data_IF_780412889355
#
_entry.id   IF_780412889355
#
_cell.length_a   1.000
_cell.length_b   1.000
_cell.length_c   1.000
_cell.angle_alpha   90.00
_cell.angle_beta   90.00
_cell.angle_gamma   90.00
#
_symmetry.space_group_name_H-M   'P 1'
#
loop_
_entity.id
_entity.type
_entity.pdbx_description
1 polymer ?
#
# COMPACT_ATOMS: atom_id res chain seq x y z
N UNK A 1 9.96 2.01 19.67
CA UNK A 1 9.85 0.80 18.76
C UNK A 1 9.36 1.47 17.69
N UNK A 2 9.89 0.52 16.56
CA UNK A 2 9.06 0.71 15.43
C UNK A 2 7.72 0.72 15.16
N UNK A 3 7.09 1.03 14.46
CA UNK A 3 5.87 1.05 14.35
C UNK A 3 6.08 0.39 12.66
N UNK A 4 4.86 -0.87 13.17
CA UNK A 4 4.26 -0.95 11.60
C UNK A 4 3.11 -0.26 10.86
N UNK A 5 2.98 -0.05 9.76
CA UNK A 5 1.84 0.94 9.29
C UNK A 5 0.97 0.15 8.22
N UNK A 6 0.10 0.44 7.87
CA UNK A 6 -0.44 0.10 6.60
C UNK A 6 -1.17 1.98 7.06
N UNK A 7 -0.78 2.70 5.26
CA UNK A 7 -0.85 3.85 5.80
C UNK A 7 -1.67 4.50 4.19
N UNK A 8 -2.78 4.96 3.68
CA UNK A 8 -3.25 5.49 2.72
C UNK A 8 -3.89 4.60 1.97
N UNK A 9 -4.53 3.04 2.16
CA UNK A 9 -5.04 2.12 1.94
C UNK A 9 -6.62 2.39 1.55
N UNK A 10 -6.72 2.19 0.02
CA UNK A 10 -8.26 2.65 -0.12
C UNK A 10 -8.46 1.17 -0.54
N UNK A 11 -10.04 1.49 -0.03
CA UNK A 11 -10.95 -0.13 -0.54
C UNK A 11 -12.57 0.74 -0.83
N UNK A 12 -12.97 -0.31 -1.24
CA UNK A 12 -14.28 -0.04 -1.89
C UNK A 12 -15.54 0.12 -0.74
N UNK A 13 -16.47 0.67 -0.78
CA UNK A 13 -17.95 0.12 -0.18
C UNK A 13 -17.80 -1.09 0.04
N UNK A 14 -18.09 -2.14 -0.78
CA UNK A 14 -18.04 -3.64 -0.60
C UNK A 14 -16.79 -4.10 -0.37
N UNK A 15 -15.62 -3.45 0.18
CA UNK A 15 -14.79 -3.86 0.72
C UNK A 15 -13.24 -4.56 -0.44
N UNK A 16 -13.40 -4.18 -1.11
CA UNK A 16 -12.37 -4.56 -2.52
C UNK A 16 -11.16 -3.34 -2.35
N UNK A 17 -9.66 -3.80 -2.22
CA UNK A 17 -8.43 -3.29 -2.63
C UNK A 17 -8.06 -3.04 -3.82
N UNK A 18 -8.58 -3.71 -4.59
CA UNK A 18 -8.16 -4.02 -6.08
C UNK A 18 -9.33 -4.62 -6.71
N UNK A 19 -9.38 -3.84 -8.06
CA UNK A 19 -10.68 -5.07 -8.89
C UNK A 19 -10.26 -5.82 -9.68
N UNK A 20 -10.47 -6.97 -10.17
CA UNK A 20 -10.62 -7.78 -11.19
C UNK A 20 -9.98 -7.39 -12.38
N UNK A 21 -8.72 -8.27 -13.28
CA UNK A 21 -8.27 -7.96 -14.50
C UNK A 21 -7.32 -7.16 -14.43
N UNK A 22 -6.55 -7.13 -13.61
CA UNK A 22 -5.27 -6.42 -13.07
C UNK A 22 -4.24 -6.57 -14.78
N UNK A 23 -3.98 -5.17 -15.14
CA UNK A 23 -3.13 -5.48 -16.26
C UNK A 23 -2.22 -4.06 -16.67
N UNK A 24 -0.95 -4.06 -17.74
CA UNK A 24 -0.36 -3.23 -17.57
C UNK A 24 -1.03 -1.48 -18.09
N UNK A 25 -2.17 -1.79 -18.67
CA UNK A 25 -3.33 -0.74 -18.86
C UNK A 25 -4.32 -0.41 -17.99
N UNK A 26 -4.35 -1.56 -16.97
CA UNK A 26 -5.02 -1.27 -16.13
C UNK A 26 -4.61 -1.19 -14.29
N UNK A 27 -3.76 -1.19 -14.13
CA UNK A 27 -2.68 -1.07 -12.75
C UNK A 27 -3.77 -1.52 -11.48
N UNK A 28 -5.08 -1.34 -11.45
CA UNK A 28 -6.31 -1.45 -10.45
C UNK A 28 -7.51 -2.28 -11.24
N UNK A 29 -7.19 -2.89 -12.31
CA UNK A 29 -7.89 -4.02 -12.80
C UNK A 29 -9.49 -2.46 -13.08
N UNK A 30 -10.61 -3.64 -13.25
CA UNK A 30 -11.64 -2.95 -13.32
C UNK A 30 -11.97 -1.60 -12.78
N UNK A 31 -11.53 -1.02 -11.62
CA UNK A 31 -11.76 0.02 -10.45
C UNK A 31 -11.58 0.99 -11.44
N UNK A 32 -10.28 0.36 -12.08
CA UNK A 32 -9.62 2.35 -13.00
C UNK A 32 -9.19 2.97 -11.62
N UNK A 33 -8.63 4.43 -11.64
CA UNK A 33 -8.58 5.25 -11.36
C UNK A 33 -9.68 5.61 -10.08
N UNK A 34 -11.05 4.80 -10.19
CA UNK A 34 -12.09 5.30 -9.05
C UNK A 34 -11.75 4.97 -7.57
N UNK A 35 -10.91 4.19 -7.63
CA UNK A 35 -10.70 4.01 -6.29
C UNK A 35 -9.65 4.76 -5.62
N UNK A 36 -8.83 5.21 -6.32
CA UNK A 36 -7.75 6.42 -5.73
C UNK A 36 -7.75 7.86 -5.98
N UNK A 37 -9.00 8.12 -6.61
CA UNK A 37 -9.31 9.55 -7.19
C UNK A 37 -9.26 10.34 -5.93
N UNK A 38 -9.25 10.30 -4.87
CA UNK A 38 -9.19 11.57 -3.63
C UNK A 38 -7.82 11.47 -3.34
N UNK A 39 -7.23 10.79 -3.60
CA UNK A 39 -5.72 11.08 -3.55
C UNK A 39 -4.97 11.57 -4.68
N UNK A 40 -5.21 11.14 -5.82
CA UNK A 40 -4.55 11.62 -7.03
C UNK A 40 -5.03 13.53 -6.92
N UNK A 41 -6.28 13.69 -6.54
CA UNK A 41 -6.40 14.99 -6.36
C UNK A 41 -5.76 16.11 -5.18
N UNK A 42 -4.98 15.24 -4.55
CA UNK A 42 -4.13 16.12 -2.96
C UNK A 42 -3.34 16.58 -3.82
N UNK A 43 -3.01 17.86 -2.85
CA UNK A 43 -1.69 18.35 -3.63
C UNK A 43 -0.68 17.36 -2.90
N UNK A 44 -0.37 16.87 -1.98
CA UNK A 44 0.30 16.24 -1.72
C UNK A 44 0.81 15.04 -3.13
N UNK A 45 0.04 14.45 -3.78
CA UNK A 45 0.20 13.79 -4.81
C UNK A 45 0.79 14.62 -5.69
N UNK A 46 0.38 15.75 -6.17
CA UNK A 46 0.73 16.07 -7.50
C UNK A 46 1.97 17.19 -6.84
N UNK A 47 2.82 16.87 -5.78
CA UNK A 47 3.95 17.81 -5.73
C UNK A 47 4.69 15.78 -5.74
N UNK A 48 4.06 15.22 -5.23
CA UNK A 48 4.89 13.95 -5.45
C UNK A 48 5.02 13.53 -7.18
N UNK A 49 4.34 14.11 -8.07
CA UNK A 49 4.20 13.89 -9.13
C UNK A 49 5.07 15.18 -9.75
N UNK A 50 6.02 15.98 -9.08
CA UNK A 50 6.49 16.89 -9.54
C UNK A 50 5.38 18.30 -10.66
N UNK A 51 4.48 17.84 -9.57
CA UNK A 51 3.26 19.29 -10.13
C UNK A 51 3.03 20.05 -9.03
N UNK A 52 2.40 20.91 -9.39
CA UNK A 52 2.27 22.39 -8.60
C UNK A 52 0.38 22.33 -8.67
N UNK A 53 -0.32 22.35 -7.24
CA UNK A 53 -2.21 22.54 -7.25
C UNK A 53 -2.57 21.58 -6.63
N UNK A 54 -3.72 20.53 -6.88
CA UNK A 54 -4.45 19.90 -5.67
C UNK A 54 -4.91 20.61 -4.74
N UNK A 55 -5.77 19.89 -4.15
CA UNK A 55 -6.92 20.06 -2.89
C UNK A 55 -5.65 20.41 -1.62
N UNK A 56 -6.32 20.79 -0.69
CA UNK A 56 -5.71 20.90 0.51
C UNK A 56 -7.04 20.63 1.40
N UNK A 57 -6.61 19.80 2.80
CA UNK A 57 -7.97 19.76 3.43
C UNK A 57 -7.56 18.29 4.51
N UNK A 58 -8.60 17.26 4.45
CA UNK A 58 -8.30 16.43 5.48
C UNK A 58 -8.09 15.05 4.58
N UNK A 59 -8.32 15.17 3.25
CA UNK A 59 -7.74 14.24 2.42
C UNK A 59 -6.28 14.41 2.08
N UNK A 60 -5.68 15.58 1.70
CA UNK A 60 -4.09 16.13 1.71
C UNK A 60 -3.48 15.97 3.31
N UNK A 61 -3.91 16.23 4.26
CA UNK A 61 -3.77 15.88 5.65
C UNK A 61 -3.34 14.65 5.87
N UNK A 62 -3.93 13.59 5.56
CA UNK A 62 -3.96 12.02 5.74
C UNK A 62 -2.50 11.34 4.06
N UNK A 63 -2.98 12.67 3.25
CA UNK A 63 -1.66 12.18 2.16
C UNK A 63 -0.11 12.32 2.26
N UNK A 64 -0.20 13.58 2.56
CA UNK A 64 0.86 14.08 3.25
C UNK A 64 1.77 13.33 4.65
N UNK A 65 1.36 12.49 4.84
CA UNK A 65 1.49 11.61 6.00
C UNK A 65 2.28 10.23 5.32
N UNK A 66 2.27 9.92 4.00
CA UNK A 66 2.43 8.61 3.86
C UNK A 66 3.82 7.97 3.64
N UNK A 67 4.74 8.93 3.57
CA UNK A 67 6.35 8.59 3.66
C UNK A 67 6.88 9.11 4.70
N UNK A 68 6.49 10.03 5.68
CA UNK A 68 7.70 10.38 6.74
C UNK A 68 7.24 9.49 7.98
N UNK A 69 9.01 9.32 8.42
CA UNK A 69 9.78 8.45 9.56
C UNK A 69 9.46 6.60 8.96
N UNK A 70 9.48 6.55 7.41
CA UNK A 70 9.65 5.08 6.66
C UNK A 70 10.36 4.83 6.97
N UNK A 71 11.02 4.18 6.98
CA UNK A 71 12.32 3.21 6.93
C UNK A 71 12.31 2.16 6.02
N UNK A 72 11.21 1.01 5.64
CA UNK A 72 11.21 0.33 4.77
C UNK A 72 9.81 0.01 4.13
N UNK A 73 9.20 -0.63 3.30
CA UNK A 73 8.64 -0.26 2.48
C UNK A 73 8.36 -2.20 2.58
N UNK A 74 7.01 -2.75 2.86
CA UNK A 74 6.87 -4.15 2.08
C UNK A 74 5.51 -4.17 1.23
N UNK A 75 5.51 -4.73 0.46
CA UNK A 75 4.56 -4.90 -0.80
C UNK A 75 4.60 -6.09 -1.51
N UNK A 76 3.03 -7.10 -2.13
CA UNK A 76 3.00 -7.81 -2.56
C UNK A 76 3.37 -7.63 -4.22
N UNK A 77 4.22 -8.87 -5.31
CA UNK A 77 4.23 -8.62 -5.96
C UNK A 77 2.84 -7.87 -7.01
N UNK A 78 1.68 -8.35 -6.81
CA UNK A 78 0.91 -7.63 -7.53
C UNK A 78 0.58 -6.01 -7.29
N UNK A 79 1.18 -5.83 -6.33
CA UNK A 79 1.47 -4.06 -6.58
C UNK A 79 2.45 -3.89 -6.58
N UNK A 80 3.51 -4.12 -7.30
CA UNK A 80 4.65 -4.30 -8.00
C UNK A 80 4.52 -4.50 -9.62
N UNK A 81 3.24 -5.09 -10.25
CA UNK A 81 3.50 -5.51 -11.33
C UNK A 81 2.38 -6.31 -11.79
N UNK A 82 2.06 -6.91 -12.83
CA UNK A 82 0.54 -7.45 -13.36
C UNK A 82 1.38 -8.79 -13.47
N UNK A 83 2.63 -8.95 -13.60
CA UNK A 83 3.33 -10.40 -14.29
C UNK A 83 2.60 -11.75 -13.36
N UNK A 84 2.31 -12.73 -13.35
CA UNK A 84 1.88 -13.51 -12.79
C UNK A 84 2.84 -14.90 -12.64
N UNK A 85 3.21 -15.92 -11.68
CA UNK A 85 3.95 -16.98 -12.07
C UNK A 85 5.55 -16.38 -12.16
N UNK A 86 6.33 -17.08 -13.13
CA UNK A 86 7.79 -16.95 -13.02
C UNK A 86 7.88 -15.57 -14.01
N UNK A 87 9.10 -14.75 -14.34
CA UNK A 87 9.01 -13.40 -14.52
C UNK A 87 9.14 -13.43 -15.99
N UNK A 88 8.30 -13.09 -16.83
CA UNK A 88 8.69 -13.19 -18.19
C UNK A 88 9.39 -12.26 -19.02
N UNK A 89 9.47 -11.12 -17.80
CA UNK A 89 10.01 -9.82 -18.69
C UNK A 89 11.13 -9.26 -17.58
N UNK A 90 12.22 -10.08 -17.02
CA UNK A 90 12.78 -8.98 -16.26
C UNK A 90 13.52 -8.04 -16.16
N UNK A 91 12.94 -6.89 -17.28
CA UNK A 91 13.15 -5.39 -17.37
C UNK A 91 12.51 -4.52 -16.88
N UNK A 92 10.88 -5.39 -16.40
CA UNK A 92 9.80 -4.54 -15.76
C UNK A 92 10.50 -3.69 -13.94
N UNK A 93 10.69 -2.67 -14.22
CA UNK A 93 11.20 -2.10 -12.61
C UNK A 93 9.98 -1.76 -11.06
N UNK A 94 8.81 -1.84 -11.93
CA UNK A 94 7.43 -1.22 -11.25
C UNK A 94 6.90 -0.26 -12.10
N UNK A 95 5.29 0.23 -11.90
CA UNK A 95 4.94 0.97 -11.63
C UNK A 95 5.46 2.55 -11.94
N UNK A 96 6.17 3.05 -11.06
CA UNK A 96 7.17 4.46 -10.32
C UNK A 96 7.85 4.70 -11.43
N UNK A 97 7.74 4.27 -12.22
CA UNK A 97 9.67 4.84 -13.46
C UNK A 97 10.71 4.64 -12.56
N UNK A 98 11.55 5.57 -12.83
CA UNK A 98 13.20 5.51 -12.91
C UNK A 98 13.18 6.13 -11.53
N UNK A 99 12.43 6.98 -10.94
CA UNK A 99 12.64 7.18 -9.46
C UNK A 99 11.38 7.04 -8.88
N UNK A 100 11.05 5.85 -8.34
CA UNK A 100 9.79 5.05 -7.28
C UNK A 100 9.68 6.26 -5.98
N UNK A 101 9.00 6.68 -5.59
CA UNK A 101 8.70 7.61 -4.56
C UNK A 101 8.86 7.27 -3.00
N UNK A 102 9.55 5.85 -2.70
CA UNK A 102 9.91 5.03 -1.73
C UNK A 102 11.11 5.80 -0.63
N UNK A 103 12.18 5.99 -1.32
CA UNK A 103 12.98 6.63 -1.00
C UNK A 103 13.87 5.36 0.07
N UNK A 104 13.57 4.03 0.30
CA UNK A 104 13.69 3.38 1.31
C UNK A 104 13.88 2.16 0.62
N UNK A 105 14.51 0.59 0.99
CA UNK A 105 14.43 -0.20 0.61
C UNK A 105 12.84 -0.72 1.17
N UNK A 106 12.87 -1.42 -0.07
CA UNK A 106 11.19 -2.06 -0.54
C UNK A 106 11.17 -3.12 -0.99
N UNK A 107 10.81 -4.09 0.18
CA UNK A 107 10.93 -5.87 0.28
C UNK A 107 9.42 -6.24 -0.83
N UNK A 108 9.47 -6.91 -1.94
CA UNK A 108 8.84 -7.07 -2.78
C UNK A 108 8.80 -8.76 -2.39
N UNK A 109 7.20 -9.49 -2.21
CA UNK A 109 6.87 -10.62 -1.54
C UNK A 109 6.67 -11.57 -2.89
N UNK A 110 6.91 -12.25 -3.41
CA UNK A 110 7.02 -13.30 -4.48
C UNK A 110 7.73 -14.58 -4.07
N UNK A 111 6.81 -15.46 -4.80
CA UNK A 111 7.42 -16.85 -4.65
C UNK A 111 8.51 -17.32 -6.01
N UNK A 112 8.87 -16.09 -6.47
CA UNK A 112 9.82 -16.24 -7.52
C UNK A 112 10.86 -15.04 -7.75
N UNK A 113 11.52 -15.76 -6.48
CA UNK A 113 12.69 -14.11 -6.23
C UNK A 113 13.64 -13.81 -7.52
N UNK A 114 14.12 -12.87 -7.62
CA UNK A 114 15.38 -12.43 -8.56
C UNK A 114 15.95 -11.28 -7.62
N UNK A 115 17.06 -10.62 -8.47
CA UNK A 115 18.11 -9.78 -7.95
C UNK A 115 17.35 -8.79 -8.02
N UNK A 116 17.51 -8.23 -7.01
CA UNK A 116 17.55 -6.80 -5.96
C UNK A 116 17.56 -5.54 -7.00
N UNK A 117 16.89 -4.79 -7.43
CA UNK A 117 17.02 -3.62 -8.50
C UNK A 117 17.19 -2.52 -7.79
N UNK A 118 18.67 -1.61 -8.04
CA UNK A 118 18.22 -0.10 -7.47
C UNK A 118 18.29 0.85 -8.43
N UNK A 119 16.70 1.57 -7.73
CA UNK A 119 16.81 2.83 -8.63
C UNK A 119 16.99 3.81 -8.23
N UNK A 120 16.62 5.12 -8.84
CA UNK A 120 17.24 6.63 -8.69
C UNK A 120 16.53 6.97 -7.52
N UNK A 121 16.86 8.27 -6.91
CA UNK A 121 16.19 8.70 -5.63
C UNK A 121 16.49 7.61 -4.16
N UNK A 122 17.11 6.10 -4.51
CA UNK A 122 17.38 5.37 -2.97
C UNK A 122 16.31 4.42 -2.67
N UNK A 123 15.49 4.29 -3.38
CA UNK A 123 14.73 2.94 -3.89
C UNK A 123 15.50 1.64 -4.20
N UNK A 124 15.59 0.59 -3.07
CA UNK A 124 15.62 -0.63 -3.56
C UNK A 124 14.81 -1.87 -3.39
N UNK A 125 14.50 -2.01 -4.71
CA UNK A 125 13.53 -3.21 -4.82
C UNK A 125 14.09 -4.67 -4.50
N UNK A 126 13.58 -5.57 -3.40
CA UNK A 126 14.87 -6.63 -2.94
C UNK A 126 13.37 -7.78 -3.23
N UNK A 127 13.12 -8.73 -3.81
CA UNK A 127 12.91 -9.59 -3.87
C UNK A 127 12.73 -10.97 -3.46
N UNK A 128 11.99 -11.35 -2.79
CA UNK A 128 11.93 -12.42 -1.33
C UNK A 128 10.73 -13.20 -1.41
N UNK A 129 10.95 -14.62 -1.43
CA UNK A 129 10.05 -15.62 -0.96
C UNK A 129 9.81 -15.74 0.57
N UNK A 130 8.94 -15.41 1.42
CA UNK A 130 9.08 -15.15 2.54
C UNK A 130 7.68 -14.85 3.55
N UNK A 131 7.29 -14.84 4.51
CA UNK A 131 5.85 -15.23 5.23
C UNK A 131 5.98 -13.95 6.24
N UNK A 132 4.92 -13.71 6.48
CA UNK A 132 4.92 -11.71 7.45
C UNK A 132 6.01 -11.50 8.17
N UNK A 133 6.45 -12.59 9.26
CA UNK A 133 6.95 -12.46 10.07
C UNK A 133 8.60 -12.12 9.79
N UNK A 134 8.88 -13.06 8.70
CA UNK A 134 10.28 -13.08 8.35
C UNK A 134 11.04 -11.51 6.93
N UNK A 135 9.68 -11.55 6.56
CA UNK A 135 9.37 -10.20 5.35
C UNK A 135 9.94 -9.16 6.48
N UNK A 136 9.00 -8.83 7.53
CA UNK A 136 8.64 -7.69 8.92
C UNK A 136 10.27 -7.61 9.17
N UNK A 137 10.78 -8.91 9.70
CA UNK A 137 12.34 -9.21 10.20
C UNK A 137 13.64 -8.14 9.53
N UNK A 138 13.11 -8.51 8.48
CA UNK A 138 14.14 -8.43 7.01
C UNK A 138 14.12 -6.88 7.25
N UNK A 139 12.72 -6.15 6.74
CA UNK A 139 12.43 -4.87 6.76
C UNK A 139 12.44 -4.06 8.07
N UNK A 140 12.38 -4.41 9.07
CA UNK A 140 12.67 -3.85 10.06
C UNK A 140 14.42 -3.49 10.22
N UNK A 141 15.23 -4.74 10.17
CA UNK A 141 16.57 -4.42 9.72
C UNK A 141 17.23 -3.52 9.00
N UNK A 142 16.36 -3.24 7.67
CA UNK A 142 17.06 -2.39 7.14
C UNK A 142 16.47 -0.90 7.16
N UNK A 143 15.38 -1.11 7.85
CA UNK A 143 14.60 0.85 8.33
C UNK A 143 15.44 1.70 9.32
N UNK A 144 16.17 0.67 10.05
CA UNK A 144 17.20 1.44 11.04
C UNK A 144 16.72 1.90 12.12
N UNK A 145 15.51 1.82 12.65
CA UNK A 145 14.83 1.94 13.71
C UNK A 145 13.56 2.70 13.35
N UNK A 146 13.44 3.22 11.86
CA UNK A 146 12.14 3.85 11.18
C UNK A 146 11.06 3.02 11.30
N UNK A 147 10.01 3.52 11.03
CA UNK A 147 8.94 2.41 11.05
C UNK A 147 8.74 1.80 9.57
N UNK A 148 7.91 0.78 9.71
CA UNK A 148 7.94 -0.30 8.18
C UNK A 148 6.57 -0.30 7.84
N UNK A 149 6.12 0.08 6.42
CA UNK A 149 5.25 0.46 5.59
C UNK A 149 4.84 -0.97 5.65
N UNK A 150 3.62 -1.54 5.34
CA UNK A 150 2.91 -2.57 4.52
C UNK A 150 1.90 -1.71 3.14
N UNK A 151 2.57 -1.89 2.40
CA UNK A 151 2.15 -0.76 1.06
C UNK A 151 0.86 -1.53 0.38
N UNK A 152 0.37 -2.91 0.77
CA UNK A 152 -0.18 -3.59 -0.30
C UNK A 152 0.59 -4.31 -0.98
N UNK A 153 -0.58 -5.53 -1.99
CA UNK A 153 -2.10 -5.27 -2.30
C UNK A 153 -2.81 -5.52 -1.05
N UNK A 154 -3.89 -5.83 -1.15
CA UNK A 154 -4.97 -6.32 -0.43
C UNK A 154 -4.69 -8.04 0.06
N UNK A 155 -4.22 -8.97 -0.51
CA UNK A 155 -3.35 -10.19 -0.09
C UNK A 155 -2.27 -9.90 0.79
N UNK A 156 -1.77 -9.09 0.37
CA UNK A 156 -0.28 -8.92 1.41
C UNK A 156 -0.63 -7.83 2.83
N UNK A 157 -1.68 -6.83 2.93
CA UNK A 157 -2.29 -6.26 4.02
C UNK A 157 -3.29 -7.32 4.78
N UNK A 158 -3.79 -8.34 4.15
CA UNK A 158 -4.63 -9.03 4.99
C UNK A 158 -3.94 -10.19 5.66
N UNK A 159 -2.72 -10.68 5.28
CA UNK A 159 -1.83 -11.54 6.06
C UNK A 159 -0.86 -10.87 6.48
N UNK A 160 -0.72 -9.61 7.02
CA UNK A 160 0.17 -9.05 8.35
C UNK A 160 -1.25 -9.00 9.26
N UNK A 161 -2.20 -8.71 8.92
CA UNK A 161 -3.55 -8.31 9.80
C UNK A 161 -3.98 -9.53 10.42
N UNK A 162 -3.63 -10.53 9.88
CA UNK A 162 -4.02 -12.42 10.05
C UNK A 162 -2.66 -12.80 11.12
N UNK A 163 -1.54 -11.98 10.87
CA UNK A 163 -0.48 -12.57 11.70
C UNK A 163 -0.07 -11.20 12.75
N UNK A 164 -1.08 -10.75 13.12
CA UNK A 164 -1.16 -9.72 14.14
C UNK A 164 0.42 -8.52 14.05
N UNK A 165 0.42 -8.42 13.28
CA UNK A 165 1.91 -7.73 12.77
C UNK A 165 1.30 -6.27 12.67
N UNK A 166 0.17 -5.50 12.44
CA UNK A 166 0.10 -4.26 12.22
C UNK A 166 -0.12 -3.75 13.94
N UNK A 167 0.61 -2.24 13.47
CA UNK A 167 -0.03 -1.40 14.88
C UNK A 167 -0.50 -0.36 14.52
N UNK A 168 -0.56 0.35 13.42
CA UNK A 168 -1.33 1.51 12.89
C UNK A 168 -2.10 0.97 11.47
N UNK A 169 -2.71 1.15 11.15
CA UNK A 169 -4.00 1.38 9.55
C UNK A 169 -4.86 2.75 9.99
N UNK A 170 -4.30 2.98 8.62
CA UNK A 170 -5.20 3.89 7.84
C UNK A 170 -5.94 3.72 6.68
N UNK A 171 -7.39 3.64 6.60
CA UNK A 171 -7.68 3.50 5.45
C UNK A 171 -8.76 4.52 4.51
N UNK A 172 -8.85 4.22 3.21
CA UNK A 172 -9.53 5.43 2.45
C UNK A 172 -10.70 4.54 2.06
N UNK A 173 -12.11 4.57 2.72
CA UNK A 173 -13.33 4.06 2.41
C UNK A 173 -13.94 4.48 1.18
N UNK A 174 -13.78 4.10 -0.38
CA UNK A 174 -14.27 5.07 -1.25
C UNK A 174 -15.91 4.54 -1.11
N UNK A 175 -17.11 5.28 -1.79
CA UNK A 175 -18.07 5.28 -2.31
C UNK A 175 -18.34 4.58 -3.10
N UNK A 176 -17.78 3.51 -3.59
CA UNK A 176 -18.24 2.95 -4.72
C UNK A 176 -18.14 1.28 -4.68
N UNK A 177 -19.18 0.76 -5.79
CA UNK A 177 -18.78 -1.00 -5.33
C UNK A 177 -18.10 -1.38 -6.56
N UNK A 178 -17.31 -2.67 -6.45
CA UNK A 178 -16.68 -2.93 -7.24
C UNK A 178 -17.02 -4.80 -7.52
N UNK A 179 -17.69 -5.45 -6.57
CA UNK A 179 -18.74 -6.26 -6.64
C UNK A 179 -17.54 -7.61 -7.40
N UNK A 180 -16.32 -7.10 -7.11
CA UNK A 180 -14.96 -8.33 -7.29
C UNK A 180 -13.91 -7.63 -7.40
N UNK A 181 -13.11 -8.67 -7.30
CA UNK A 181 -11.70 -8.01 -7.35
C UNK A 181 -10.88 -8.68 -5.77
N UNK A 182 -9.94 -7.96 -5.38
CA UNK A 182 -8.92 -8.79 -4.45
C UNK A 182 -10.02 -7.60 -2.83
N UNK A 183 -10.58 -8.77 -2.17
CA UNK A 183 -11.18 -8.41 -0.75
C UNK A 183 -9.81 -7.85 0.38
N UNK A 184 -9.52 -7.16 1.20
CA UNK A 184 -8.96 -6.97 2.29
C UNK A 184 -9.77 -7.37 3.54
N UNK A 185 -10.76 -8.22 3.65
CA UNK A 185 -11.60 -8.59 4.51
C UNK A 185 -11.63 -10.19 4.98
N UNK A 186 -11.32 -10.23 3.81
CA UNK A 186 -11.17 -12.42 4.10
C UNK A 186 -10.79 -12.90 5.22
N UNK A 187 -11.44 -13.30 6.04
CA UNK A 187 -11.02 -14.15 6.85
C UNK A 187 -10.43 -13.30 8.36
N UNK A 188 -10.73 -11.87 8.87
CA UNK A 188 -10.02 -11.05 9.51
C UNK A 188 -11.79 -11.03 10.37
N UNK A 189 -12.65 -11.62 10.79
CA UNK A 189 -13.69 -11.53 11.62
C UNK A 189 -12.96 -11.39 12.79
N UNK A 190 -13.80 -10.47 13.64
CA UNK A 190 -13.27 -9.75 14.67
C UNK A 190 -11.88 -9.05 15.19
N UNK A 191 -11.47 -8.41 13.91
CA UNK A 191 -10.10 -7.70 13.58
C UNK A 191 -10.54 -6.39 14.85
N UNK A 192 -11.68 -5.98 14.80
CA UNK A 192 -11.67 -4.25 15.08
C UNK A 192 -11.39 -4.42 16.53
N UNK A 193 -11.62 -6.12 17.21
CA UNK A 193 -11.69 -5.64 18.92
C UNK A 193 -10.08 -5.76 19.11
N UNK A 194 -8.79 -5.95 18.36
CA UNK A 194 -7.76 -5.07 18.56
C UNK A 194 -7.39 -3.87 18.72
N UNK A 195 -7.72 -2.68 17.94
CA UNK A 195 -8.30 -1.65 17.56
C UNK A 195 -8.74 -1.07 17.93
N UNK A 196 -8.21 0.06 18.42
CA UNK A 196 -8.86 1.49 18.58
C UNK A 196 -9.38 2.29 17.12
N UNK A 197 -10.49 2.52 17.13
CA UNK A 197 -10.75 2.96 15.89
C UNK A 197 -11.60 4.57 16.23
N UNK A 198 -10.86 5.16 14.96
CA UNK A 198 -11.24 6.77 14.49
C UNK A 198 -11.79 7.24 13.02
N UNK A 199 -12.65 7.61 12.86
CA UNK A 199 -13.49 8.06 11.25
C UNK A 199 -13.56 9.27 11.09
N UNK A 200 -13.42 10.28 10.18
CA UNK A 200 -13.75 11.00 9.47
C UNK A 200 -14.25 11.32 8.43
N UNK A 201 -15.30 11.78 7.68
CA UNK A 201 -15.74 12.15 6.35
C UNK A 201 -14.84 13.13 5.54
N UNK A 202 -14.39 13.00 4.62
CA UNK A 202 -14.17 14.04 3.61
C UNK A 202 -14.96 14.55 2.45
N UNK A 203 -15.31 16.25 2.13
CA UNK A 203 -15.51 17.08 1.39
C UNK A 203 -15.78 16.11 0.08
N UNK A 204 -14.89 15.08 -0.36
CA UNK A 204 -14.78 14.63 -1.70
C UNK A 204 -15.69 13.09 -1.53
N UNK A 205 -16.43 12.71 -0.57
CA UNK A 205 -17.22 11.69 -0.22
C UNK A 205 -16.71 10.29 0.11
N UNK A 206 -15.53 10.50 0.50
CA UNK A 206 -14.93 9.35 1.34
C UNK A 206 -14.54 9.07 2.71
N UNK A 207 -14.54 8.07 3.03
CA UNK A 207 -14.52 8.18 4.73
C UNK A 207 -12.85 7.67 4.85
N UNK A 208 -12.34 8.63 6.16
CA UNK A 208 -11.32 8.06 6.44
C UNK A 208 -11.80 7.41 7.78
N UNK A 209 -10.49 5.96 8.06
CA UNK A 209 -10.95 5.54 9.45
C UNK A 209 -9.49 4.96 9.43
N UNK A 210 -9.26 5.43 10.86
CA UNK A 210 -7.75 4.92 11.61
C UNK A 210 -8.01 3.99 12.84
N UNK A 211 -7.04 2.59 12.80
CA UNK A 211 -6.93 1.82 13.62
C UNK A 211 -5.84 1.61 14.15
N UNK A 212 -5.78 1.80 15.59
CA UNK A 212 -4.93 1.67 16.13
C UNK A 212 -4.53 0.92 17.21
N UNK A 213 -3.57 -0.23 17.35
CA UNK A 213 -3.63 -1.39 17.80
C UNK A 213 -4.09 -0.72 19.47
N UNK A 214 -4.16 -1.91 20.51
CA UNK A 214 -4.54 -1.70 21.99
C UNK A 214 -3.64 -1.87 23.25
#
# INVERSE_FOLDING_TARGET
MSLVRVHNFFVSLDGFGTGADQSLEAPFGHAGQRLVRAFMDTRSFHVMQGQQGGSTGIDDAFASNWGPGIGAEIMGRNKFGPQRGPWEDESWQGWWGDEPPFHTPAFVLTHYPRPSIEMKGGTTFHFIDAGPEQALAAARDAAGGLDVRIGGGPATVRQFLAADLVDHMHLVIVPILLGRGESLWDGLEGLEDRFATESASSPLGVTHVTFTRR
#
